data_IF_332428808685
#
_entry.id   IF_332428808685
#
_cell.length_a   1.000
_cell.length_b   1.000
_cell.length_c   1.000
_cell.angle_alpha   90.00
_cell.angle_beta   90.00
_cell.angle_gamma   90.00
#
_symmetry.space_group_name_H-M   'P 1'
#
loop_
_entity.id
_entity.type
_entity.pdbx_description
1 polymer ?
#
# COMPACT_ATOMS: atom_id res chain seq x y z
N UNK A 1 -3.32 18.35 -23.85
CA UNK A 1 -3.05 17.40 -22.22
C UNK A 1 -3.62 16.11 -21.84
N UNK A 2 -3.25 15.39 -22.28
CA UNK A 2 -3.74 14.08 -21.42
C UNK A 2 -3.57 13.77 -20.05
N UNK A 3 -5.09 13.35 -19.27
CA UNK A 3 -5.27 13.25 -17.79
C UNK A 3 -4.00 12.42 -17.57
N UNK A 4 -3.01 13.00 -16.57
CA UNK A 4 -2.11 11.59 -15.60
C UNK A 4 -2.56 10.83 -14.65
N UNK A 5 -2.95 9.83 -15.90
CA UNK A 5 -3.48 8.56 -15.12
C UNK A 5 -2.09 7.74 -14.40
N UNK A 6 -2.19 7.80 -13.26
CA UNK A 6 -1.41 6.98 -12.04
C UNK A 6 -2.01 5.93 -12.52
N UNK A 7 -1.16 4.53 -13.04
CA UNK A 7 -0.92 3.40 -12.66
C UNK A 7 -0.56 3.07 -12.01
N UNK A 8 -1.25 1.80 -10.96
CA UNK A 8 0.01 1.15 -9.40
C UNK A 8 -0.29 -0.62 -9.94
N UNK A 9 0.87 -0.84 -10.80
CA UNK A 9 0.82 -2.64 -10.59
C UNK A 9 1.99 -2.88 -9.50
N UNK A 10 1.62 -3.75 -8.82
CA UNK A 10 2.10 -4.53 -7.44
C UNK A 10 2.88 -5.93 -8.07
N UNK A 11 3.55 -6.28 -8.18
CA UNK A 11 3.68 -8.00 -8.34
C UNK A 11 4.52 -8.45 -7.65
N UNK A 12 3.97 -9.17 -6.95
CA UNK A 12 4.12 -10.12 -5.90
C UNK A 12 4.95 -11.97 -6.37
N UNK A 13 6.28 -11.38 -6.74
CA UNK A 13 6.95 -13.17 -6.95
C UNK A 13 6.69 -14.14 -5.72
N UNK A 14 6.32 -15.12 -6.26
CA UNK A 14 5.81 -16.38 -5.23
C UNK A 14 7.48 -17.27 -4.52
N UNK A 15 8.43 -16.81 -4.71
CA UNK A 15 9.35 -17.81 -4.38
C UNK A 15 10.63 -16.74 -3.62
N UNK A 16 10.57 -15.38 -3.58
CA UNK A 16 10.99 -14.68 -2.78
C UNK A 16 10.25 -13.21 -2.73
N UNK A 17 10.43 -12.63 -1.30
CA UNK A 17 9.49 -11.86 -0.85
C UNK A 17 9.67 -10.44 -1.48
N UNK A 18 10.12 -10.37 -2.64
CA UNK A 18 10.46 -9.71 -3.39
C UNK A 18 8.99 -8.97 -4.28
N UNK A 19 9.10 -7.43 -3.60
CA UNK A 19 7.76 -6.78 -4.08
C UNK A 19 8.66 -5.92 -5.16
N UNK A 20 7.99 -5.70 -6.42
CA UNK A 20 8.51 -5.48 -7.56
C UNK A 20 7.09 -4.28 -7.84
N UNK A 21 7.33 -2.86 -7.42
CA UNK A 21 6.70 -2.10 -7.92
C UNK A 21 6.53 -1.44 -9.44
N UNK A 22 5.74 -2.03 -10.25
CA UNK A 22 5.99 -2.21 -11.97
C UNK A 22 5.76 -0.70 -12.56
N UNK A 23 4.68 0.26 -11.55
CA UNK A 23 5.24 1.66 -11.56
C UNK A 23 4.36 2.30 -10.69
N UNK A 24 5.12 3.33 -9.56
CA UNK A 24 4.75 4.01 -8.94
C UNK A 24 5.60 5.46 -8.64
N UNK A 25 5.10 6.51 -9.46
CA UNK A 25 5.93 7.00 -8.96
C UNK A 25 5.92 8.28 -7.55
N UNK A 26 6.69 7.60 -6.90
CA UNK A 26 7.09 7.57 -5.25
C UNK A 26 7.95 8.52 -5.36
N UNK A 27 8.05 10.23 -4.78
CA UNK A 27 8.91 10.75 -4.26
C UNK A 27 10.14 9.99 -3.19
N UNK A 28 10.56 8.84 -3.53
CA UNK A 28 12.20 8.89 -2.73
C UNK A 28 12.93 10.22 -2.88
N UNK A 29 13.54 11.09 -2.02
CA UNK A 29 14.81 11.69 -2.88
C UNK A 29 15.71 11.81 -3.94
N UNK A 30 15.03 12.45 -4.83
CA UNK A 30 15.72 12.52 -6.16
C UNK A 30 17.06 11.90 -6.03
N UNK A 31 17.96 12.18 -5.19
CA UNK A 31 19.45 11.31 -5.20
C UNK A 31 18.85 9.74 -4.95
N UNK A 32 17.93 9.33 -4.42
CA UNK A 32 17.75 7.43 -4.44
C UNK A 32 17.43 6.85 -5.35
N UNK A 33 17.00 7.41 -6.24
CA UNK A 33 16.26 7.16 -7.72
C UNK A 33 17.39 6.81 -8.60
N UNK A 34 18.33 8.21 -8.45
CA UNK A 34 19.29 7.95 -9.51
C UNK A 34 20.45 7.01 -8.88
N UNK A 35 20.46 7.02 -7.99
CA UNK A 35 21.82 5.73 -7.43
C UNK A 35 20.55 4.58 -7.77
N UNK A 36 20.00 4.17 -7.55
CA UNK A 36 18.88 2.98 -8.13
C UNK A 36 19.40 2.78 -9.17
N UNK A 37 18.99 3.57 -10.44
CA UNK A 37 18.83 3.52 -11.35
C UNK A 37 20.60 3.21 -12.02
N UNK A 38 21.40 3.57 -11.80
CA UNK A 38 22.70 3.86 -11.94
C UNK A 38 23.21 2.19 -11.84
N UNK A 39 22.81 1.54 -10.28
CA UNK A 39 23.21 0.02 -10.54
C UNK A 39 22.34 -0.77 -11.18
N UNK A 40 21.50 -0.24 -11.98
CA UNK A 40 21.20 -1.09 -13.39
C UNK A 40 19.63 -1.44 -13.03
N UNK A 41 18.91 -0.83 -11.05
CA UNK A 41 17.34 -1.20 -11.02
C UNK A 41 16.77 -0.31 -11.59
N UNK A 42 15.64 -1.56 -12.12
CA UNK A 42 14.26 -0.04 -12.78
C UNK A 42 13.02 -1.17 -12.70
N UNK A 43 12.15 -0.25 -12.34
CA UNK A 43 10.68 -0.84 -12.28
C UNK A 43 9.79 -0.69 -13.42
N UNK A 44 10.63 -1.19 -14.94
CA UNK A 44 10.13 -1.06 -16.14
C UNK A 44 8.75 -1.93 -16.31
N UNK A 45 7.75 -1.98 -17.44
CA UNK A 45 6.59 -2.50 -17.10
C UNK A 45 7.41 -4.40 -17.73
N UNK A 46 8.08 -3.75 -18.99
CA UNK A 46 9.15 -4.97 -19.98
C UNK A 46 9.47 -5.83 -19.14
N UNK A 47 11.14 -5.14 -18.54
CA UNK A 47 12.31 -6.03 -18.01
C UNK A 47 12.12 -5.24 -16.60
N UNK A 48 11.65 -5.24 -15.66
CA UNK A 48 12.07 -5.09 -14.18
C UNK A 48 13.25 -5.27 -14.04
N UNK A 49 13.99 -4.59 -12.96
CA UNK A 49 15.04 -5.25 -12.65
C UNK A 49 15.10 -5.07 -10.83
N UNK A 50 15.25 -6.15 -9.98
CA UNK A 50 15.15 -5.76 -8.81
C UNK A 50 16.49 -6.14 -8.03
N UNK A 51 17.70 -6.23 -8.50
CA UNK A 51 19.10 -6.78 -8.39
C UNK A 51 19.77 -6.78 -9.06
N UNK A 52 21.41 -6.10 -8.88
CA UNK A 52 22.57 -6.87 -9.56
C UNK A 52 23.93 -7.21 -8.84
N UNK A 53 24.59 -7.08 -9.57
CA UNK A 53 25.39 -8.64 -9.00
C UNK A 53 26.54 -7.91 -8.42
N UNK A 54 26.91 -8.53 -7.15
CA UNK A 54 28.03 -8.30 -6.28
C UNK A 54 29.41 -8.00 -7.22
N UNK A 55 29.75 -6.66 -6.84
CA UNK A 55 30.75 -5.97 -7.41
C UNK A 55 32.23 -6.82 -7.68
N UNK A 56 32.37 -7.64 -6.17
CA UNK A 56 33.71 -8.10 -5.99
C UNK A 56 33.43 -9.94 -5.89
N UNK A 57 31.95 -10.12 -6.07
CA UNK A 57 31.77 -11.85 -6.15
C UNK A 57 30.35 -12.18 -7.13
N UNK A 58 30.90 -12.40 -8.27
CA UNK A 58 29.76 -13.14 -9.26
C UNK A 58 28.79 -13.68 -8.90
N UNK A 59 29.08 -14.43 -7.45
CA UNK A 59 28.48 -15.80 -7.44
C UNK A 59 26.62 -15.33 -6.27
N UNK A 60 27.18 -13.76 -5.92
CA UNK A 60 26.19 -13.42 -5.11
C UNK A 60 25.23 -12.11 -6.03
N UNK A 61 23.86 -12.09 -5.77
CA UNK A 61 23.40 -11.01 -5.63
C UNK A 61 22.86 -10.06 -4.64
N UNK A 62 21.98 -8.70 -5.00
CA UNK A 62 22.50 -7.54 -4.12
C UNK A 62 21.04 -7.35 -4.81
N UNK A 63 19.98 -7.96 -3.71
CA UNK A 63 18.46 -7.08 -3.89
C UNK A 63 18.38 -5.65 -3.28
N UNK A 64 17.31 -4.80 -3.90
CA UNK A 64 17.32 -3.58 -3.54
C UNK A 64 15.60 -4.16 -2.92
N UNK A 65 15.50 -3.44 -1.52
CA UNK A 65 14.46 -3.31 -0.94
C UNK A 65 13.85 -1.89 -0.64
N UNK A 66 12.85 -1.63 -1.06
CA UNK A 66 11.93 -0.43 -0.63
C UNK A 66 11.79 -0.12 0.35
N UNK A 67 11.93 0.84 1.12
CA UNK A 67 11.10 1.23 2.23
C UNK A 67 9.50 0.91 2.57
N UNK A 68 9.07 0.44 3.47
CA UNK A 68 7.61 0.10 3.27
C UNK A 68 6.42 1.32 3.76
N UNK A 69 7.10 1.80 4.80
CA UNK A 69 6.45 3.08 5.62
C UNK A 69 6.24 4.13 4.49
N UNK A 70 7.71 4.06 4.29
CA UNK A 70 7.45 5.00 3.30
C UNK A 70 6.47 5.12 1.42
N UNK A 71 6.43 4.10 1.01
CA UNK A 71 5.45 3.47 0.18
C UNK A 71 4.48 3.56 0.14
N UNK A 72 3.70 3.23 1.53
CA UNK A 72 2.67 3.25 1.47
C UNK A 72 1.80 4.49 1.56
N UNK A 73 2.35 5.64 2.41
CA UNK A 73 2.17 6.58 2.88
C UNK A 73 2.36 7.78 1.25
N UNK A 74 3.38 7.46 0.40
CA UNK A 74 3.20 7.95 -1.20
C UNK A 74 2.12 7.55 -1.87
N UNK A 75 1.68 6.13 -1.72
CA UNK A 75 0.01 5.89 -2.34
C UNK A 75 -0.54 6.54 -1.93
N UNK A 76 -1.27 6.72 -0.32
CA UNK A 76 -2.12 7.41 0.13
C UNK A 76 -2.16 8.96 -0.68
N UNK A 77 -0.94 9.26 -0.73
CA UNK A 77 -0.71 11.02 -1.10
C UNK A 77 -1.04 10.83 -2.43
N UNK A 78 -0.46 10.05 -3.10
CA UNK A 78 -0.62 10.21 -4.92
C UNK A 78 -2.58 9.80 -4.82
N UNK A 79 -2.97 8.54 -4.26
CA UNK A 79 -4.82 8.51 -3.99
C UNK A 79 -5.33 9.47 -4.08
N UNK A 80 -5.13 10.06 -2.69
CA UNK A 80 -5.86 11.78 -2.31
C UNK A 80 -5.35 12.38 -4.02
N UNK A 81 -4.17 12.71 -4.54
CA UNK A 81 -3.78 13.69 -4.92
C UNK A 81 -4.44 13.61 -6.44
N UNK A 82 -4.64 12.20 -7.28
CA UNK A 82 -5.18 11.69 -8.35
C UNK A 82 -6.63 11.80 -8.09
N UNK A 83 -7.38 11.05 -6.99
CA UNK A 83 -8.62 10.62 -6.86
C UNK A 83 -8.77 9.07 -7.12
N UNK A 84 -8.20 8.71 -8.24
CA UNK A 84 -8.26 7.33 -8.37
C UNK A 84 -6.64 6.70 -9.11
N UNK A 85 -7.09 5.43 -8.94
CA UNK A 85 -6.22 4.55 -9.56
C UNK A 85 -6.29 3.26 -10.43
N UNK A 86 -5.83 3.23 -11.82
CA UNK A 86 -6.48 2.22 -12.95
C UNK A 86 -5.39 1.17 -12.66
N UNK A 87 -6.31 -0.15 -12.05
CA UNK A 87 -5.24 -1.27 -11.79
C UNK A 87 -5.02 -2.23 -13.19
N UNK A 88 -4.42 -3.06 -13.26
CA UNK A 88 -3.82 -3.62 -13.96
C UNK A 88 -4.82 -4.57 -14.85
N UNK A 89 -5.80 -5.26 -13.93
CA UNK A 89 -7.07 -5.42 -14.72
C UNK A 89 -8.05 -4.72 -14.81
N UNK A 90 -7.70 -3.35 -15.03
CA UNK A 90 -8.98 -2.93 -15.57
C UNK A 90 -10.18 -2.15 -14.67
N UNK A 91 -9.86 -2.55 -13.24
CA UNK A 91 -10.54 -2.17 -11.81
C UNK A 91 -9.85 -0.82 -11.72
N UNK A 92 -10.67 0.23 -11.71
CA UNK A 92 -10.63 1.50 -10.61
C UNK A 92 -10.69 1.64 -9.21
N UNK A 93 -9.72 2.46 -8.55
CA UNK A 93 -9.58 2.50 -7.10
C UNK A 93 -10.05 4.21 -7.12
N UNK A 94 -10.90 4.07 -6.02
CA UNK A 94 -11.01 5.97 -5.81
C UNK A 94 -11.11 6.15 -4.56
N UNK A 95 -10.52 7.32 -4.38
CA UNK A 95 -10.39 8.15 -3.10
C UNK A 95 -11.78 8.55 -2.62
N UNK A 96 -12.53 8.51 -3.49
CA UNK A 96 -13.80 8.83 -3.21
C UNK A 96 -14.65 7.96 -2.21
N UNK A 97 -14.62 6.41 -2.16
CA UNK A 97 -15.04 5.67 -1.12
C UNK A 97 -14.73 6.07 0.12
N UNK A 98 -13.04 6.64 0.30
CA UNK A 98 -13.07 6.83 1.83
C UNK A 98 -13.69 7.96 2.05
N UNK A 99 -13.85 8.41 1.30
CA UNK A 99 -14.58 9.86 1.91
C UNK A 99 -15.71 9.45 2.52
N UNK A 100 -16.78 8.94 1.46
CA UNK A 100 -18.39 8.46 1.97
C UNK A 100 -18.68 7.87 2.75
N UNK A 101 -17.51 6.92 3.25
CA UNK A 101 -17.26 5.84 4.47
C UNK A 101 -17.14 6.76 5.56
N UNK A 102 -16.32 7.70 5.44
CA UNK A 102 -15.79 8.69 6.25
C UNK A 102 -17.25 9.40 6.83
N UNK A 103 -18.04 9.95 6.21
CA UNK A 103 -19.07 10.76 6.07
C UNK A 103 -20.41 10.08 6.48
N UNK A 104 -20.88 8.77 6.21
CA UNK A 104 -21.09 7.65 6.84
C UNK A 104 -21.21 7.40 8.32
N UNK A 105 -20.41 6.84 8.58
CA UNK A 105 -19.46 6.80 9.90
C UNK A 105 -19.62 7.84 10.82
N UNK A 106 -19.64 8.87 10.63
CA UNK A 106 -19.97 10.43 10.98
C UNK A 106 -21.32 10.42 11.32
N UNK A 107 -22.19 10.23 10.33
CA UNK A 107 -23.55 9.93 10.65
C UNK A 107 -24.02 9.06 11.93
N UNK A 108 -23.55 8.43 11.78
CA UNK A 108 -23.96 7.15 12.99
C UNK A 108 -23.60 7.92 14.75
N UNK A 109 -25.12 7.69 15.11
CA UNK A 109 -24.96 8.27 16.65
C UNK A 109 -24.43 7.31 17.37
N UNK A 110 -24.12 5.90 17.23
CA UNK A 110 -23.27 4.63 17.60
C UNK A 110 -22.26 4.84 17.30
N UNK A 111 -22.27 2.55 17.92
CA UNK A 111 -20.88 1.96 17.32
C UNK A 111 -20.55 1.90 16.03
N UNK A 112 -19.25 2.85 15.43
CA UNK A 112 -18.79 2.69 14.54
C UNK A 112 -18.12 1.71 14.01
N UNK A 113 -17.56 1.12 12.69
CA UNK A 113 -17.37 0.19 11.82
C UNK A 113 -15.86 0.29 12.09
N UNK A 114 -15.28 1.18 12.19
CA UNK A 114 -14.15 1.84 11.81
C UNK A 114 -14.05 3.11 12.80
N UNK A 115 -14.02 2.60 13.95
CA UNK A 115 -13.48 4.09 14.57
C UNK A 115 -12.17 4.64 15.07
N UNK A 116 -11.49 4.00 14.08
CA UNK A 116 -9.91 4.66 13.94
C UNK A 116 -10.04 6.01 12.75
N UNK A 117 -10.82 5.57 11.79
CA UNK A 117 -11.00 6.34 10.87
C UNK A 117 -11.46 7.70 11.14
N UNK A 118 -10.89 8.98 10.57
CA UNK A 118 -10.82 10.64 10.53
C UNK A 118 -10.90 11.19 9.92
N UNK A 119 -11.14 12.77 9.75
CA UNK A 119 -10.94 13.51 8.55
C UNK A 119 -9.49 13.53 8.32
N UNK A 120 -8.86 13.73 9.32
CA UNK A 120 -7.05 13.35 9.01
C UNK A 120 -6.49 12.19 8.31
N UNK A 121 -7.45 11.03 7.97
CA UNK A 121 -7.05 10.23 6.95
C UNK A 121 -7.28 10.46 5.89
N UNK A 122 -8.50 10.92 5.10
CA UNK A 122 -8.92 11.70 4.22
C UNK A 122 -8.55 12.56 3.47
N UNK A 123 -8.46 13.62 4.40
CA UNK A 123 -7.92 14.87 4.28
C UNK A 123 -6.85 15.39 5.13
N UNK A 124 -5.51 14.39 5.07
CA UNK A 124 -4.78 15.37 5.64
C UNK A 124 -3.70 16.44 5.07
N UNK A 125 -3.33 17.36 6.09
CA UNK A 125 -2.58 18.07 6.30
C UNK A 125 -1.43 18.27 5.66
N UNK A 126 -0.14 19.19 5.33
CA UNK A 126 0.79 18.94 4.89
C UNK A 126 1.77 18.23 5.96
N UNK A 127 1.67 18.03 7.56
CA UNK A 127 2.81 17.38 8.20
C UNK A 127 2.06 16.25 8.07
N UNK A 128 0.49 15.97 8.11
CA UNK A 128 0.06 14.46 8.18
C UNK A 128 -0.20 13.52 7.20
N UNK A 129 0.28 14.24 6.35
CA UNK A 129 0.90 13.55 4.76
C UNK A 129 1.95 12.51 5.14
N UNK A 130 2.56 12.90 6.17
CA UNK A 130 3.76 12.26 6.54
C UNK A 130 3.83 11.28 7.69
N UNK A 131 2.78 11.17 7.96
CA UNK A 131 1.91 10.62 9.08
C UNK A 131 1.72 8.57 8.48
N UNK A 132 2.71 7.82 8.86
CA UNK A 132 2.62 6.76 8.40
C UNK A 132 1.11 5.54 9.41
N UNK A 133 1.20 6.34 10.27
CA UNK A 133 0.17 5.78 11.37
C UNK A 133 -1.11 5.95 10.37
N UNK A 134 -1.61 7.07 9.61
CA UNK A 134 -2.49 7.32 9.27
C UNK A 134 -2.60 6.71 8.03
N UNK A 135 -2.05 6.38 7.28
CA UNK A 135 -1.89 6.26 6.24
C UNK A 135 -2.25 4.44 6.34
N UNK A 136 -2.08 3.76 6.93
CA UNK A 136 -1.72 2.38 7.77
C UNK A 136 -3.30 2.51 7.84
N UNK A 137 -3.79 3.16 9.17
CA UNK A 137 -4.82 3.29 9.34
C UNK A 137 -6.26 3.27 8.38
N UNK A 138 -5.93 4.03 7.08
CA UNK A 138 -6.84 3.95 6.27
C UNK A 138 -6.78 2.63 5.73
N UNK A 139 -5.80 1.79 5.25
CA UNK A 139 -5.46 1.43 4.47
C UNK A 139 -5.50 -0.21 5.02
N UNK A 140 -6.27 -0.35 6.31
CA UNK A 140 -6.70 -1.30 7.22
C UNK A 140 -7.64 -2.03 6.87
N UNK A 141 -7.52 -4.02 7.20
CA UNK A 141 -8.54 -4.44 7.09
C UNK A 141 -9.71 -4.13 7.63
N UNK A 142 -10.02 -3.16 8.59
CA UNK A 142 -11.32 -2.58 9.37
C UNK A 142 -11.70 -1.98 8.57
N UNK A 143 -10.81 -1.18 7.91
CA UNK A 143 -11.83 0.31 6.55
C UNK A 143 -12.20 -0.92 5.57
N UNK A 144 -11.45 -1.76 4.52
CA UNK A 144 -11.41 -2.64 3.49
C UNK A 144 -13.14 -3.31 3.78
N UNK A 145 -13.19 -4.11 5.18
CA UNK A 145 -13.93 -4.65 6.04
C UNK A 145 -15.50 -3.88 6.06
N UNK A 146 -15.30 -2.38 6.46
CA UNK A 146 -16.46 -1.65 6.42
C UNK A 146 -17.05 -1.36 4.97
N UNK A 147 -16.24 -0.49 4.16
CA UNK A 147 -16.52 0.07 3.14
C UNK A 147 -17.22 -1.40 2.18
N UNK A 148 -16.85 -2.41 2.25
CA UNK A 148 -17.48 -4.21 1.72
C UNK A 148 -18.97 -4.32 2.48
N UNK A 149 -18.56 -4.20 4.13
CA UNK A 149 -20.27 -4.38 4.61
C UNK A 149 -21.50 -3.51 4.07
N UNK A 150 -20.66 -1.98 4.15
CA UNK A 150 -21.96 -0.88 3.57
C UNK A 150 -22.29 -0.66 2.24
N UNK A 151 -21.05 -1.49 1.51
CA UNK A 151 -21.26 -1.55 0.22
C UNK A 151 -23.13 -2.37 -0.71
N UNK A 152 -23.01 -3.54 0.66
CA UNK A 152 -24.35 -4.30 0.48
C UNK A 152 -25.11 -3.58 0.91
N UNK A 153 -25.10 -2.57 2.12
CA UNK A 153 -26.49 -2.45 2.44
C UNK A 153 -27.08 -1.09 2.19
N UNK A 154 -28.51 -1.39 1.76
CA UNK A 154 -28.84 -0.37 0.88
C UNK A 154 -29.33 1.20 1.15
N UNK A 155 -29.19 1.39 2.56
CA UNK A 155 -29.03 2.54 3.43
C UNK A 155 -27.39 3.46 3.15
N UNK A 156 -26.53 2.81 2.11
CA UNK A 156 -25.53 3.62 1.47
C UNK A 156 -24.81 3.08 0.32
N UNK A 157 -26.14 3.69 -0.97
CA UNK A 157 -26.19 3.77 -2.27
C UNK A 157 -24.85 3.98 -2.50
N UNK A 158 -23.45 5.64 -1.69
CA UNK A 158 -22.77 5.89 -2.68
C UNK A 158 -21.66 4.69 -2.36
N UNK A 159 -21.69 3.65 -1.32
CA UNK A 159 -20.68 2.59 -1.53
C UNK A 159 -20.92 1.53 -2.68
N UNK A 160 -21.84 1.72 -3.10
CA UNK A 160 -22.45 0.55 -4.01
C UNK A 160 -20.87 0.88 -5.29
N UNK A 161 -20.39 -0.22 -6.02
CA UNK A 161 -19.50 -0.64 -6.59
C UNK A 161 -18.28 -0.41 -5.84
N UNK A 162 -17.65 -0.16 -4.60
CA UNK A 162 -16.50 0.25 -4.20
C UNK A 162 -15.78 -1.64 -3.82
N UNK A 163 -16.41 -2.36 -4.41
CA UNK A 163 -15.21 -3.75 -3.93
C UNK A 163 -13.98 -3.52 -4.70
N UNK A 164 -13.42 -2.69 -6.07
CA UNK A 164 -12.14 -2.94 -6.16
C UNK A 164 -11.27 -1.93 -5.01
N UNK A 165 -12.41 -1.18 -4.61
CA UNK A 165 -11.38 -0.03 -3.66
C UNK A 165 -11.61 -0.92 -2.24
N UNK A 166 -12.21 -1.48 -2.19
CA UNK A 166 -11.64 -2.53 -0.53
C UNK A 166 -11.22 -3.78 -0.64
N UNK A 167 -11.26 -4.26 -1.88
CA UNK A 167 -10.21 -5.36 -2.38
C UNK A 167 -8.67 -4.70 -2.28
N UNK A 168 -8.42 -3.43 -3.15
CA UNK A 168 -7.46 -2.44 -2.78
C UNK A 168 -6.60 -2.44 -1.35
N UNK A 169 -7.63 -2.00 -0.62
CA UNK A 169 -7.39 -1.57 0.60
C UNK A 169 -6.87 -3.44 1.46
N UNK A 170 -7.28 -4.03 1.50
CA UNK A 170 -7.35 -5.50 1.84
C UNK A 170 -5.84 -6.01 1.84
N UNK A 171 -5.37 -5.50 0.19
CA UNK A 171 -4.68 -6.48 -0.46
C UNK A 171 -3.12 -4.70 0.26
N UNK A 172 -3.64 -3.72 0.49
CA UNK A 172 -2.17 -2.96 0.95
C UNK A 172 -2.05 -3.08 2.13
N UNK A 173 -2.86 -3.43 3.11
CA UNK A 173 -3.00 -4.29 4.74
C UNK A 173 -1.90 -5.13 4.73
N UNK A 174 -2.74 -6.60 4.00
CA UNK A 174 -1.66 -7.59 3.97
C UNK A 174 -0.17 -7.42 3.59
N UNK A 175 -0.20 -7.00 2.27
CA UNK A 175 1.25 -6.30 2.10
C UNK A 175 2.07 -5.65 2.89
N UNK A 176 1.53 -4.68 3.55
CA UNK A 176 2.10 -3.77 4.64
C UNK A 176 2.60 -4.25 5.79
N UNK A 177 1.31 -5.51 6.53
CA UNK A 177 1.88 -6.34 7.67
C UNK A 177 3.08 -7.76 7.21
N UNK A 178 3.20 -8.02 5.86
CA UNK A 178 3.97 -9.22 5.68
C UNK A 178 5.20 -8.49 5.30
N UNK A 179 5.36 -7.11 4.94
CA UNK A 179 6.59 -6.06 4.86
C UNK A 179 7.21 -5.71 6.27
N UNK A 180 6.19 -5.78 7.52
CA UNK A 180 6.85 -4.98 8.47
C UNK A 180 6.48 -5.80 10.06
N UNK A 181 6.46 -7.13 9.46
CA UNK A 181 6.46 -8.25 10.27
C UNK A 181 7.67 -8.31 11.55
N UNK A 182 7.39 -8.34 12.10
CA UNK A 182 8.94 -7.85 13.60
C UNK A 182 8.97 -9.40 13.76
N UNK A 183 8.21 -10.50 13.67
CA UNK A 183 8.70 -11.88 14.35
C UNK A 183 7.77 -12.56 13.81
N UNK A 184 7.51 -14.05 13.04
CA UNK A 184 6.58 -15.10 13.39
C UNK A 184 5.58 -15.15 14.20
N UNK A 185 4.24 -14.86 14.13
CA UNK A 185 3.38 -15.08 15.42
C UNK A 185 3.40 -16.60 15.83
N UNK A 186 3.66 -17.49 15.16
CA UNK A 186 4.08 -18.78 15.07
C UNK A 186 5.60 -19.67 15.16
N UNK A 187 6.40 -19.28 15.73
CA UNK A 187 7.56 -19.62 15.94
C UNK A 187 7.88 -19.97 17.47
N UNK A 188 7.52 -20.64 18.42
CA UNK A 188 8.09 -21.25 19.34
C UNK A 188 9.25 -21.66 19.07
N UNK A 189 10.41 -20.64 19.66
CA UNK A 189 11.61 -21.35 19.50
C UNK A 189 11.29 -22.62 20.72
N UNK A 190 11.86 -23.56 20.32
CA UNK A 190 12.37 -24.65 21.26
C UNK A 190 13.96 -23.89 22.02
N UNK A 191 13.54 -22.96 23.42
CA UNK A 191 14.52 -23.24 23.70
C UNK A 191 15.09 -24.65 24.47
N UNK A 192 16.53 -24.93 23.18
CA UNK A 192 17.28 -26.26 23.53
C UNK A 192 17.63 -25.68 22.29
N UNK A 193 19.10 -25.54 21.95
CA UNK A 193 20.38 -25.51 22.54
C UNK A 193 21.82 -24.28 22.96
N UNK A 194 21.44 -24.13 24.07
CA UNK A 194 22.25 -23.38 24.92
C UNK A 194 22.96 -24.44 26.02
N UNK A 195 23.57 -24.99 25.95
CA UNK A 195 25.07 -25.32 26.41
C UNK A 195 25.49 -27.15 25.82
N UNK A 196 26.57 -26.45 25.39
CA UNK A 196 27.76 -27.33 25.20
C UNK A 196 28.86 -26.02 24.57
#
# INVERSE_FOLDING_TARGET
MPPKRARLRLILHPRVTTLTLVEYYCETGFHHKTCVLLVGINGGMEHPSTSFQHPCDSSKDIHCIIDPPHIIKCIRNNLQKVGKFLLPQGQEVYHYYYKELLEYEEQQAGLRAVAKLTKAHVHPNAFQKMSVKLAVQLFSASTATAMEFYSNHDACKKLHGSTATSDFTRRMNSLFDALNSRRPEHVQYNEAEHIA
#
